data_IF_286775262138
#
_entry.id   IF_286775262138
#
_cell.length_a   1.000
_cell.length_b   1.000
_cell.length_c   1.000
_cell.angle_alpha   90.00
_cell.angle_beta   90.00
_cell.angle_gamma   90.00
#
_symmetry.space_group_name_H-M   'P 1'
#
loop_
_entity.id
_entity.type
_entity.pdbx_description
1 polymer ?
#
# COMPACT_ATOMS: atom_id res chain seq x y z
N UNK A 1 35.82 6.58 21.13
CA UNK A 1 35.43 5.42 20.78
C UNK A 1 34.65 5.79 19.47
N UNK A 2 35.14 6.02 18.09
CA UNK A 2 34.65 5.99 17.22
C UNK A 2 33.80 4.63 16.46
N UNK A 3 32.59 5.70 15.57
CA UNK A 3 31.68 4.06 14.85
C UNK A 3 31.65 4.07 13.04
N UNK A 4 32.27 3.00 13.37
CA UNK A 4 32.26 2.84 11.17
C UNK A 4 31.28 1.78 10.55
N UNK A 5 30.93 2.62 9.69
CA UNK A 5 29.50 1.97 9.21
C UNK A 5 29.87 1.10 8.17
N UNK A 6 30.12 -0.38 7.45
CA UNK A 6 30.32 -0.94 6.58
C UNK A 6 28.53 -0.39 5.50
N UNK A 7 29.52 0.09 4.26
CA UNK A 7 28.57 0.93 3.05
C UNK A 7 28.08 -0.57 2.45
N UNK A 8 28.35 -1.46 2.48
CA UNK A 8 27.88 -3.03 1.57
C UNK A 8 26.63 -3.56 2.90
N UNK A 9 26.89 -3.51 3.57
CA UNK A 9 25.50 -4.70 4.64
C UNK A 9 25.18 -3.74 6.04
N UNK A 10 25.60 -2.47 6.46
CA UNK A 10 25.41 -2.03 7.44
C UNK A 10 25.75 -2.48 8.61
N UNK A 11 26.72 -3.33 8.47
CA UNK A 11 27.91 -3.71 9.79
C UNK A 11 28.04 -2.30 10.42
N UNK A 12 27.89 -2.47 11.97
CA UNK A 12 28.31 -1.31 12.68
C UNK A 12 29.69 -1.65 13.63
N UNK A 13 30.64 -1.17 13.18
CA UNK A 13 31.93 -1.55 14.10
C UNK A 13 32.10 -0.42 15.14
N UNK A 14 32.29 -0.30 16.30
CA UNK A 14 33.05 0.42 17.36
C UNK A 14 34.26 0.32 17.51
N UNK A 15 35.12 1.21 17.30
CA UNK A 15 36.57 1.12 17.63
C UNK A 15 37.35 2.58 17.19
N UNK A 16 38.92 2.48 17.12
CA UNK A 16 39.56 3.52 16.83
C UNK A 16 39.67 3.17 15.62
N UNK A 17 39.77 2.23 14.91
CA UNK A 17 39.62 2.20 13.59
C UNK A 17 38.29 0.91 12.85
N UNK A 18 38.35 1.08 11.48
CA UNK A 18 37.49 0.20 10.95
C UNK A 18 38.22 -1.39 10.78
N UNK A 19 37.86 -2.79 11.09
CA UNK A 19 38.36 -3.48 10.63
C UNK A 19 38.56 -3.88 9.28
N UNK A 20 39.85 -4.53 9.17
CA UNK A 20 40.61 -5.02 7.86
C UNK A 20 39.53 -5.78 6.78
N UNK A 21 38.75 -6.64 7.70
CA UNK A 21 37.35 -7.10 6.89
C UNK A 21 36.16 -6.74 7.65
N UNK A 22 35.07 -6.50 7.31
CA UNK A 22 33.62 -6.95 7.68
C UNK A 22 33.32 -8.11 8.25
N UNK A 23 33.15 -8.34 9.44
CA UNK A 23 32.26 -9.33 9.98
C UNK A 23 31.52 -10.35 9.38
N UNK A 24 30.62 -9.74 9.26
CA UNK A 24 29.40 -10.04 8.24
C UNK A 24 29.62 -10.19 6.81
N UNK A 25 30.07 -9.19 5.60
CA UNK A 25 30.05 -9.75 4.31
C UNK A 25 31.70 -9.83 3.67
N UNK A 26 32.31 -10.01 4.38
CA UNK A 26 33.76 -9.86 4.47
C UNK A 26 34.59 -8.93 2.83
N UNK A 27 33.59 -7.57 3.33
CA UNK A 27 34.37 -6.23 2.77
C UNK A 27 35.24 -6.17 3.61
N UNK A 28 36.30 -5.21 2.15
CA UNK A 28 37.85 -4.61 3.45
C UNK A 28 37.24 -3.48 3.40
N UNK A 29 38.22 -2.71 4.70
CA UNK A 29 37.94 -1.93 5.38
C UNK A 29 38.23 -0.30 4.98
N UNK A 30 38.33 -0.49 3.52
CA UNK A 30 38.07 0.49 2.54
C UNK A 30 36.23 0.88 2.22
N UNK A 31 35.61 -0.28 2.57
CA UNK A 31 34.11 -0.11 2.57
C UNK A 31 33.53 0.55 4.07
N UNK A 32 34.29 1.08 4.94
CA UNK A 32 33.91 1.38 5.67
C UNK A 32 33.48 2.86 6.13
N UNK A 33 32.94 3.37 5.87
CA UNK A 33 32.45 5.32 6.65
C UNK A 33 32.56 5.16 8.11
N UNK A 34 33.67 6.26 8.32
CA UNK A 34 32.84 6.78 9.74
C UNK A 34 32.06 7.55 9.93
N UNK A 35 30.58 7.43 10.88
CA UNK A 35 29.93 7.80 11.15
C UNK A 35 30.39 9.25 12.08
N UNK A 36 29.73 10.35 11.10
CA UNK A 36 29.99 11.69 11.83
C UNK A 36 28.64 11.84 12.45
N UNK A 37 28.36 12.61 13.48
CA UNK A 37 27.01 12.87 14.17
C UNK A 37 26.80 13.74 13.85
N UNK A 38 25.63 14.23 13.22
CA UNK A 38 24.52 15.21 12.45
C UNK A 38 23.16 14.94 12.03
N UNK A 39 22.79 15.36 11.62
CA UNK A 39 21.50 15.25 10.63
C UNK A 39 21.72 13.73 9.51
N UNK A 40 20.42 12.74 9.89
CA UNK A 40 20.40 11.67 9.10
C UNK A 40 20.46 12.26 7.32
N UNK A 41 20.76 11.96 6.32
CA UNK A 41 20.83 12.35 5.17
C UNK A 41 20.52 11.03 4.22
N UNK A 42 19.46 10.72 3.85
CA UNK A 42 19.17 9.44 3.03
C UNK A 42 19.90 9.71 1.41
N UNK A 43 20.71 8.63 1.35
CA UNK A 43 21.39 9.20 -0.41
C UNK A 43 20.14 8.71 -1.33
N UNK A 44 18.87 8.41 -1.69
CA UNK A 44 18.19 8.46 -2.47
C UNK A 44 16.66 7.75 -1.36
N UNK A 45 15.48 7.99 -2.13
CA UNK A 45 13.87 7.64 -1.14
C UNK A 45 13.05 7.82 -2.77
N UNK A 46 12.01 6.71 -2.36
CA UNK A 46 10.68 7.31 -3.27
C UNK A 46 10.15 8.09 -3.36
N UNK A 47 9.74 8.32 -3.88
CA UNK A 47 8.68 9.72 -4.70
C UNK A 47 7.41 9.22 -5.15
N UNK A 48 6.81 9.81 -4.60
CA UNK A 48 5.07 9.75 -4.66
C UNK A 48 4.59 11.08 -5.81
N UNK A 49 3.74 10.80 -7.03
CA UNK A 49 3.72 11.42 -8.44
C UNK A 49 4.81 11.42 -9.19
N UNK A 50 6.20 10.82 -9.46
CA UNK A 50 6.88 11.40 -10.41
C UNK A 50 6.51 11.42 -11.31
N UNK A 51 4.89 10.85 -12.02
CA UNK A 51 4.42 11.01 -13.34
C UNK A 51 3.71 12.36 -13.69
N UNK A 52 3.88 13.20 -12.52
CA UNK A 52 3.42 14.50 -12.57
C UNK A 52 4.52 15.26 -14.01
N UNK A 53 3.71 16.24 -15.02
CA UNK A 53 3.99 16.59 -16.24
C UNK A 53 4.70 15.79 -16.90
N UNK A 54 4.14 14.29 -16.45
CA UNK A 54 4.95 13.75 -18.32
C UNK A 54 4.10 13.78 -19.32
N UNK A 55 4.49 12.56 -20.26
CA UNK A 55 3.70 12.62 -22.02
C UNK A 55 2.32 12.43 -21.55
N UNK A 56 1.47 13.01 -22.12
CA UNK A 56 0.29 13.24 -21.52
C UNK A 56 -0.50 11.53 -22.45
N UNK A 57 -0.09 11.15 -23.19
CA UNK A 57 -0.23 9.37 -23.62
C UNK A 57 0.22 8.17 -22.64
N UNK A 58 1.21 8.58 -21.55
CA UNK A 58 2.21 7.57 -20.60
C UNK A 58 1.44 8.07 -19.55
N UNK A 59 1.01 9.13 -19.27
CA UNK A 59 0.08 9.47 -18.53
C UNK A 59 -1.41 8.87 -18.15
N UNK A 60 -1.93 9.16 -19.43
CA UNK A 60 -2.95 8.17 -19.35
C UNK A 60 -3.29 6.55 -19.54
N UNK A 61 -1.88 6.25 -20.31
CA UNK A 61 -1.68 4.51 -19.87
C UNK A 61 -1.40 4.09 -18.47
N UNK A 62 -0.77 4.78 -17.99
CA UNK A 62 -0.81 4.57 -16.22
C UNK A 62 -2.08 4.76 -15.64
N UNK A 63 -3.04 5.90 -15.51
CA UNK A 63 -3.99 5.30 -15.29
C UNK A 63 -4.89 4.44 -15.57
N UNK A 64 -5.23 3.81 -17.24
CA UNK A 64 -6.10 2.76 -17.21
C UNK A 64 -5.22 1.64 -16.85
N UNK A 65 -3.81 1.32 -16.64
CA UNK A 65 -3.64 0.25 -16.04
C UNK A 65 -3.58 0.22 -14.77
N UNK A 66 -3.49 1.29 -14.01
CA UNK A 66 -4.05 1.54 -12.50
C UNK A 66 -5.46 0.63 -12.36
N UNK A 67 -6.35 1.25 -13.26
CA UNK A 67 -7.46 0.78 -12.76
C UNK A 67 -7.77 -0.59 -13.25
N UNK A 68 -7.03 -0.82 -14.34
CA UNK A 68 -6.78 -2.74 -14.66
C UNK A 68 -6.36 -3.58 -13.50
N UNK A 69 -5.70 -3.23 -13.01
CA UNK A 69 -4.73 -3.79 -12.16
C UNK A 69 -5.68 -4.06 -10.78
N UNK A 70 -6.23 -2.86 -10.44
CA UNK A 70 -7.10 -2.90 -9.27
C UNK A 70 -8.58 -3.48 -9.28
N UNK A 71 -9.21 -3.72 -11.02
CA UNK A 71 -10.54 -4.62 -10.77
C UNK A 71 -9.73 -6.13 -11.22
N UNK A 72 -8.44 -6.20 -11.74
CA UNK A 72 -7.99 -8.10 -11.61
C UNK A 72 -7.87 -8.20 -10.11
N UNK A 73 -7.32 -7.34 -9.33
CA UNK A 73 -7.50 -7.66 -7.78
C UNK A 73 -8.81 -8.43 -7.25
N UNK A 74 -9.89 -7.94 -7.58
CA UNK A 74 -11.49 -7.93 -7.49
C UNK A 74 -11.80 -9.59 -8.36
N UNK A 75 -11.37 -9.50 -8.96
CA UNK A 75 -11.83 -10.79 -9.93
C UNK A 75 -10.82 -11.63 -9.52
N UNK A 76 -9.68 -12.21 -9.80
CA UNK A 76 -8.57 -13.09 -8.54
C UNK A 76 -9.26 -13.46 -7.59
N UNK A 77 -9.37 -12.47 -6.56
CA UNK A 77 -9.94 -13.23 -5.52
C UNK A 77 -11.90 -13.52 -5.66
N UNK A 78 -12.36 -13.28 -6.30
CA UNK A 78 -13.78 -13.65 -6.57
C UNK A 78 -13.39 -15.05 -7.31
N UNK A 79 -12.38 -15.44 -8.48
CA UNK A 79 -12.11 -16.40 -8.96
C UNK A 79 -11.90 -17.62 -8.03
N UNK A 80 -10.60 -17.07 -6.70
CA UNK A 80 -10.00 -17.60 -6.27
C UNK A 80 -11.49 -18.36 -5.32
N UNK A 81 -12.61 -17.53 -4.45
CA UNK A 81 -13.67 -18.13 -4.66
C UNK A 81 -14.36 -19.13 -4.37
N UNK A 82 -14.35 -18.96 -5.80
CA UNK A 82 -15.03 -19.78 -6.99
C UNK A 82 -14.50 -20.73 -7.02
N UNK A 83 -12.97 -21.16 -7.14
CA UNK A 83 -12.81 -22.17 -7.53
C UNK A 83 -12.60 -23.00 -6.12
N UNK A 84 -12.19 -22.58 -4.81
CA UNK A 84 -12.32 -22.94 -3.59
C UNK A 84 -14.22 -23.82 -3.51
N UNK A 85 -15.10 -23.13 -4.12
CA UNK A 85 -16.40 -23.40 -3.73
C UNK A 85 -16.42 -25.17 -5.01
N UNK A 86 -15.96 -25.30 -5.91
CA UNK A 86 -15.81 -26.50 -6.53
C UNK A 86 -14.79 -27.31 -6.22
N UNK A 87 -13.84 -26.76 -5.50
CA UNK A 87 -13.16 -28.26 -5.00
C UNK A 87 -11.64 -28.02 -5.21
N UNK A 88 -11.26 -26.71 -6.07
CA UNK A 88 -10.14 -26.83 -6.41
C UNK A 88 -9.33 -25.79 -5.51
N UNK A 89 -9.01 -26.01 -4.17
CA UNK A 89 -7.77 -25.54 -3.45
C UNK A 89 -6.42 -24.61 -3.83
N UNK A 90 -5.71 -25.58 -4.94
CA UNK A 90 -4.52 -25.59 -5.46
C UNK A 90 -4.52 -24.02 -6.18
N UNK A 91 -5.86 -23.76 -6.97
CA UNK A 91 -6.14 -23.26 -7.97
C UNK A 91 -6.65 -21.89 -7.37
N UNK A 92 -7.48 -21.97 -6.21
CA UNK A 92 -7.56 -20.71 -5.53
C UNK A 92 -6.67 -20.27 -4.87
N UNK A 93 -5.90 -20.96 -4.57
CA UNK A 93 -4.66 -20.43 -3.86
C UNK A 93 -3.46 -19.66 -4.91
N UNK A 94 -3.39 -20.38 -6.27
CA UNK A 94 -2.89 -19.22 -7.07
C UNK A 94 -3.75 -17.91 -7.72
N UNK A 95 -4.72 -18.07 -7.50
CA UNK A 95 -5.94 -17.23 -7.89
C UNK A 95 -5.30 -15.51 -6.72
N UNK A 96 -5.09 -16.33 -5.86
CA UNK A 96 -4.99 -15.57 -4.39
C UNK A 96 -3.62 -15.13 -4.36
N UNK A 97 -2.70 -15.40 -4.78
CA UNK A 97 -1.49 -15.22 -5.02
C UNK A 97 -1.36 -13.81 -5.68
N UNK A 98 -1.57 -14.48 -6.95
CA UNK A 98 -1.81 -13.44 -8.41
C UNK A 98 -2.50 -12.18 -7.66
N UNK A 99 -3.66 -12.36 -7.28
CA UNK A 99 -4.22 -10.92 -6.64
C UNK A 99 -3.48 -10.12 -5.96
N UNK A 100 -2.46 -10.88 -5.01
CA UNK A 100 -1.38 -9.94 -4.93
C UNK A 100 -0.43 -9.41 -4.92
N UNK A 101 -0.19 -9.90 -6.19
CA UNK A 101 0.81 -9.59 -7.20
C UNK A 101 0.48 -7.90 -8.26
N UNK A 102 -0.80 -8.46 -8.59
CA UNK A 102 -2.21 -7.24 -9.27
C UNK A 102 -1.93 -5.78 -8.02
N UNK A 103 -2.42 -6.36 -6.73
CA UNK A 103 -1.89 -5.28 -5.94
C UNK A 103 -1.08 -4.41 -5.76
N UNK A 104 0.53 -5.08 -5.96
CA UNK A 104 1.50 -4.58 -5.83
C UNK A 104 1.84 -3.82 -7.28
N UNK A 105 1.14 -3.90 -8.35
CA UNK A 105 1.14 -3.36 -9.39
C UNK A 105 0.50 -2.19 -9.39
N UNK A 106 -1.03 -1.94 -8.88
CA UNK A 106 -1.96 -1.40 -9.05
C UNK A 106 -0.98 -0.01 -7.39
N UNK A 107 -0.20 -0.74 -6.80
CA UNK A 107 -0.06 0.24 -5.42
C UNK A 107 1.37 1.32 -6.31
N UNK A 108 1.88 0.51 -7.20
CA UNK A 108 3.02 1.06 -7.88
C UNK A 108 2.79 2.01 -8.71
N UNK A 109 1.48 1.47 -10.03
CA UNK A 109 0.91 2.59 -10.63
C UNK A 109 0.26 4.20 -9.51
N UNK A 110 -0.57 4.05 -8.42
CA UNK A 110 -0.70 4.52 -7.87
C UNK A 110 0.12 5.65 -7.22
N UNK A 111 1.41 5.05 -6.73
CA UNK A 111 2.72 5.97 -6.08
C UNK A 111 3.63 6.57 -7.48
N UNK A 112 3.30 6.05 -9.02
CA UNK A 112 3.53 7.17 -10.32
C UNK A 112 2.77 8.10 -10.14
N UNK A 113 1.72 7.88 -10.28
CA UNK A 113 0.81 8.61 -10.36
C UNK A 113 0.51 9.81 -9.39
N UNK A 114 0.43 9.90 -7.97
CA UNK A 114 0.61 10.45 -7.03
C UNK A 114 -1.07 10.84 -7.13
N UNK A 115 -2.43 10.65 -7.74
CA UNK A 115 -3.35 11.14 -7.62
C UNK A 115 -4.32 10.79 -6.75
N UNK A 116 -4.12 9.46 -6.31
CA UNK A 116 -4.73 8.54 -5.06
C UNK A 116 -4.31 8.55 -4.24
N UNK A 117 -2.75 8.90 -3.68
CA UNK A 117 -2.03 8.71 -2.89
C UNK A 117 -1.07 9.53 -2.64
N UNK A 118 -1.23 10.03 -1.37
CA UNK A 118 -0.09 11.44 -1.41
C UNK A 118 1.16 10.52 -0.25
N UNK A 119 2.47 11.76 -0.50
CA UNK A 119 3.57 11.38 0.14
C UNK A 119 3.16 11.78 2.04
N UNK A 120 1.93 11.79 2.53
CA UNK A 120 2.05 12.35 3.83
C UNK A 120 0.78 11.75 4.31
N UNK A 121 1.26 10.18 5.84
CA UNK A 121 0.30 9.16 5.42
C UNK A 121 -0.73 10.41 6.63
N UNK A 122 -0.68 11.38 6.79
CA UNK A 122 -1.78 12.27 7.92
C UNK A 122 -3.10 13.06 7.25
N UNK A 123 -2.50 12.77 5.30
CA UNK A 123 -3.17 13.38 4.74
C UNK A 123 -4.30 12.24 4.03
N UNK A 124 -3.54 11.31 3.90
CA UNK A 124 -4.08 9.80 3.32
C UNK A 124 -4.96 9.29 4.17
N UNK A 125 -4.96 9.18 5.59
CA UNK A 125 -6.06 9.44 6.42
C UNK A 125 -7.04 9.90 6.95
N UNK A 126 -6.84 11.08 6.42
CA UNK A 126 -8.00 12.33 6.33
C UNK A 126 -8.79 11.76 5.09
N UNK A 127 -8.24 11.82 4.16
CA UNK A 127 -8.83 11.17 2.76
C UNK A 127 -9.97 10.19 2.91
N UNK A 128 -8.95 8.91 3.56
CA UNK A 128 -9.96 8.22 4.16
C UNK A 128 -11.13 7.71 4.96
N UNK A 129 -10.97 8.76 5.47
CA UNK A 129 -12.27 8.89 6.83
C UNK A 129 -13.19 9.48 5.67
N UNK A 130 -13.02 10.63 5.13
CA UNK A 130 -14.03 11.13 3.95
C UNK A 130 -14.85 10.58 3.15
N UNK A 131 -13.28 9.20 2.64
CA UNK A 131 -14.02 8.53 1.65
C UNK A 131 -15.26 7.22 2.17
N UNK A 132 -14.86 6.55 3.29
CA UNK A 132 -15.75 6.06 3.96
C UNK A 132 -16.57 6.23 4.56
N UNK A 133 -16.45 7.82 4.93
CA UNK A 133 -17.89 8.35 5.59
C UNK A 133 -19.14 8.25 3.82
N UNK A 134 -18.76 9.02 3.00
CA UNK A 134 -18.77 8.83 1.62
C UNK A 134 -19.26 7.95 1.17
N UNK A 135 -18.76 6.77 1.20
CA UNK A 135 -18.82 5.23 0.67
C UNK A 135 -19.74 4.40 1.17
N UNK A 136 -19.84 4.63 2.80
CA UNK A 136 -21.31 4.51 3.62
C UNK A 136 -22.43 4.64 3.18
N UNK A 137 -22.61 6.07 3.27
CA UNK A 137 -23.85 6.62 2.73
C UNK A 137 -24.19 5.77 1.35
N UNK A 138 -23.39 5.94 0.30
CA UNK A 138 -23.47 4.98 -1.18
C UNK A 138 -24.28 3.76 -0.98
N UNK A 139 -23.46 2.46 0.24
CA UNK A 139 -23.97 1.50 0.06
C UNK A 139 -25.06 1.41 0.65
N UNK A 140 -25.69 2.35 1.71
CA UNK A 140 -26.76 2.03 2.21
C UNK A 140 -27.85 2.37 1.37
N UNK A 141 -27.91 3.66 0.53
CA UNK A 141 -28.59 3.92 -0.88
C UNK A 141 -28.73 2.81 -2.04
N UNK A 142 -27.74 1.98 -2.27
CA UNK A 142 -28.01 0.60 -2.65
C UNK A 142 -28.25 -0.39 -2.00
N UNK A 143 -28.05 -0.70 -1.47
CA UNK A 143 -28.87 -1.61 -0.18
C UNK A 143 -30.60 -1.54 0.06
N UNK A 144 -30.96 -0.27 0.60
CA UNK A 144 -32.31 0.25 -0.01
C UNK A 144 -32.94 0.07 -1.13
N UNK A 145 -32.71 0.12 -1.91
CA UNK A 145 -32.82 0.40 -3.45
C UNK A 145 -33.25 -1.36 -3.60
N UNK A 146 -32.09 -1.93 -3.72
CA UNK A 146 -32.23 -3.65 -3.61
C UNK A 146 -33.71 -3.95 -2.73
N UNK A 147 -33.57 -3.62 -1.60
CA UNK A 147 -34.61 -4.29 -0.84
C UNK A 147 -35.93 -3.44 -0.80
N UNK A 148 -36.34 -2.76 -1.37
CA UNK A 148 -37.06 -2.09 -2.45
C UNK A 148 -38.05 -2.67 -3.70
N UNK A 149 -37.01 -3.09 -4.33
CA UNK A 149 -37.03 -4.26 -5.18
C UNK A 149 -37.19 -5.86 -5.54
N UNK A 150 -37.31 -5.60 -3.87
CA UNK A 150 -36.75 -7.69 -3.54
C UNK A 150 -35.47 -8.37 -4.00
N UNK A 151 -35.04 -7.71 -4.14
CA UNK A 151 -33.32 -8.15 -4.43
C UNK A 151 -32.67 -8.10 -3.47
N UNK A 152 -33.13 -9.26 -2.23
CA UNK A 152 -32.77 -9.55 -0.76
C UNK A 152 -31.32 -9.99 -0.61
N UNK A 153 -31.14 -10.98 -1.64
CA UNK A 153 -29.30 -11.40 -2.15
C UNK A 153 -28.46 -9.73 -2.08
N UNK A 154 -28.87 -9.04 -2.74
CA UNK A 154 -28.33 -8.10 -2.95
C UNK A 154 -28.37 -7.05 -1.92
N UNK A 155 -29.27 -6.55 -1.36
CA UNK A 155 -29.76 -5.92 -0.10
C UNK A 155 -28.05 -6.23 1.03
N UNK A 156 -28.49 -8.06 1.56
CA UNK A 156 -28.06 -8.35 2.59
C UNK A 156 -26.44 -7.96 2.20
N UNK A 157 -25.90 -8.31 0.96
CA UNK A 157 -24.54 -8.00 1.11
C UNK A 157 -24.04 -6.96 0.79
N UNK A 158 -24.53 -6.11 -0.02
CA UNK A 158 -24.00 -4.62 0.13
C UNK A 158 -24.44 -3.85 1.65
N UNK A 159 -25.52 -3.84 1.96
CA UNK A 159 -25.89 -4.13 3.51
C UNK A 159 -24.68 -4.36 4.25
N UNK A 160 -23.97 -5.40 4.33
CA UNK A 160 -22.88 -6.13 5.19
C UNK A 160 -22.12 -4.76 4.85
N UNK A 161 -21.56 -4.92 3.47
CA UNK A 161 -20.16 -4.18 3.23
C UNK A 161 -20.54 -2.05 3.59
N UNK A 162 -21.96 -1.98 3.65
CA UNK A 162 -21.96 -0.60 4.37
C UNK A 162 -21.89 -0.17 5.95
N UNK A 163 -21.99 -1.53 6.86
CA UNK A 163 -21.45 -1.72 7.99
C UNK A 163 -19.85 -1.62 8.07
N UNK A 164 -19.05 -1.96 7.09
CA UNK A 164 -17.68 -2.52 6.84
C UNK A 164 -16.71 -1.05 7.06
N UNK A 165 -17.95 -0.21 5.91
CA UNK A 165 -17.41 1.54 5.67
C UNK A 165 -17.33 2.42 6.89
N UNK A 166 -18.55 1.84 7.62
CA UNK A 166 -18.55 2.52 9.23
C UNK A 166 -17.31 2.11 10.07
N UNK A 167 -17.20 1.01 10.24
CA UNK A 167 -16.08 0.49 10.96
C UNK A 167 -14.57 0.56 10.25
N UNK A 168 -14.61 0.91 8.82
CA UNK A 168 -13.05 1.18 8.17
C UNK A 168 -13.03 2.71 8.64
N UNK A 169 -13.94 3.84 8.65
CA UNK A 169 -14.02 5.19 8.83
C UNK A 169 -13.88 5.20 10.26
N UNK A 170 -14.01 4.44 10.78
CA UNK A 170 -13.82 4.68 12.40
C UNK A 170 -12.22 4.49 12.64
N UNK A 171 -12.18 3.47 12.18
CA UNK A 171 -10.66 2.74 12.62
C UNK A 171 -9.42 3.99 11.72
N UNK A 172 -9.93 4.31 10.80
CA UNK A 172 -8.82 5.47 10.46
C UNK A 172 -9.21 6.92 11.04
N UNK A 173 -10.14 6.95 11.68
CA UNK A 173 -10.30 8.29 12.23
C UNK A 173 -9.47 8.24 13.71
N UNK A 174 -10.27 6.81 14.29
CA UNK A 174 -9.30 6.74 15.53
C UNK A 174 -7.97 7.26 15.55
N UNK A 175 -7.31 6.30 14.31
CA UNK A 175 -6.09 6.50 14.20
C UNK A 175 -5.27 7.85 13.93
N UNK A 176 -5.62 8.52 13.06
CA UNK A 176 -5.99 10.14 12.50
C UNK A 176 -5.95 10.72 13.78
N UNK A 177 -6.97 10.83 15.00
CA UNK A 177 -6.98 11.35 16.14
C UNK A 177 -5.75 10.80 16.72
N UNK A 178 -5.26 9.55 17.34
CA UNK A 178 -4.44 9.32 18.18
C UNK A 178 -3.02 9.64 17.68
N UNK A 179 -2.55 9.70 16.66
CA UNK A 179 -1.59 10.45 15.85
C UNK A 179 -0.69 11.46 15.66
N UNK A 180 -2.44 12.28 14.81
CA UNK A 180 -2.16 13.86 14.36
C UNK A 180 -2.79 14.85 14.47
N UNK A 181 -4.03 14.77 15.50
CA UNK A 181 -4.37 15.77 16.21
C UNK A 181 -3.60 16.59 17.33
N UNK A 182 -2.57 17.01 17.66
CA UNK A 182 -1.80 17.61 18.39
C UNK A 182 -1.79 19.16 17.62
#
# INVERSE_FOLDING_TARGET
>A
MKKFVCVICGYVHEGDSAPEFCPTCKAPADKFEEKVEGALKWADEHRIGVAAGVDAQVLEGLKMNFVGECTEVGMYLAMSRQADREGYPEVAEAYKRIAFEEAEHAAKFAELLGEVVTNSTKKNLELRVEAEYGACQGKLAIAKKAKELGLDAIHDTVHEMCKDEARHGAAFKGLLDRFFSK
#
